data_IF_405013504526
#
_entry.id   IF_405013504526
#
_cell.length_a   1.000
_cell.length_b   1.000
_cell.length_c   1.000
_cell.angle_alpha   90.00
_cell.angle_beta   90.00
_cell.angle_gamma   90.00
#
_symmetry.space_group_name_H-M   'P 1'
#
loop_
_entity.id
_entity.type
_entity.pdbx_description
1 polymer ?
#
# COMPACT_ATOMS: atom_id res chain seq x y z
N UNK A 1 11.75 -3.23 18.30
CA UNK A 1 10.43 -2.91 18.49
C UNK A 1 10.12 -2.00 18.92
N UNK A 2 10.21 -0.99 19.79
CA UNK A 2 9.94 0.09 20.06
C UNK A 2 10.58 1.52 19.57
N UNK A 3 11.52 1.22 19.02
CA UNK A 3 12.36 2.29 17.76
C UNK A 3 11.08 2.47 16.53
N UNK A 4 10.60 1.99 16.33
CA UNK A 4 9.60 0.93 14.94
C UNK A 4 8.37 1.91 14.98
N UNK A 5 7.79 1.82 16.55
CA UNK A 5 6.77 2.53 17.07
C UNK A 5 6.51 3.70 17.24
N UNK A 6 7.98 3.98 17.29
CA UNK A 6 7.96 5.85 17.44
C UNK A 6 8.12 6.35 16.62
N UNK A 7 8.97 6.17 15.39
CA UNK A 7 9.35 6.39 13.79
C UNK A 7 7.65 6.37 13.12
N UNK A 8 7.05 5.34 13.49
CA UNK A 8 5.50 4.91 12.95
C UNK A 8 4.50 6.13 13.47
N UNK A 9 4.73 6.39 14.72
CA UNK A 9 4.31 7.41 15.85
C UNK A 9 4.61 8.93 15.23
N UNK A 10 5.76 9.16 15.03
CA UNK A 10 6.63 10.24 14.90
C UNK A 10 5.40 10.37 12.73
N UNK A 11 5.68 9.47 11.88
CA UNK A 11 5.28 9.65 10.81
C UNK A 11 3.81 10.46 10.84
N UNK A 12 2.90 9.51 11.25
CA UNK A 12 1.61 9.87 12.15
C UNK A 12 1.21 11.38 12.35
N UNK A 13 2.06 11.82 13.21
CA UNK A 13 2.13 13.31 13.95
C UNK A 13 2.56 14.12 12.87
N UNK A 14 3.60 13.55 12.03
CA UNK A 14 3.94 14.77 10.90
C UNK A 14 2.51 14.93 9.70
N UNK A 15 2.10 13.80 9.42
CA UNK A 15 0.86 14.22 8.81
C UNK A 15 0.03 15.31 9.44
N UNK A 16 -0.45 14.90 10.51
CA UNK A 16 -1.51 15.66 11.58
C UNK A 16 -1.07 17.01 11.25
N UNK A 17 0.08 17.97 11.16
CA UNK A 17 0.49 19.40 11.08
C UNK A 17 0.08 19.92 9.73
N UNK A 18 0.25 18.93 8.42
CA UNK A 18 0.27 19.48 6.95
C UNK A 18 -1.33 19.53 6.87
N UNK A 19 -2.54 19.31 7.06
CA UNK A 19 -3.76 19.26 7.15
C UNK A 19 -4.85 20.32 6.95
N UNK A 20 -4.01 21.60 7.13
CA UNK A 20 -4.83 22.57 6.99
C UNK A 20 -5.73 23.52 5.91
N UNK A 21 -5.31 22.89 4.60
CA UNK A 21 -5.48 23.02 3.38
C UNK A 21 -5.60 22.40 2.16
N UNK A 22 -6.35 21.73 1.86
CA UNK A 22 -6.64 20.98 0.31
C UNK A 22 -6.22 19.83 0.63
N UNK A 23 -6.96 19.07 0.56
CA UNK A 23 -6.92 17.16 0.08
C UNK A 23 -7.87 16.31 0.26
N UNK A 24 -8.58 15.17 -0.09
CA UNK A 24 -9.29 14.46 0.03
C UNK A 24 -8.45 13.14 0.59
N UNK A 25 -8.83 12.93 1.72
CA UNK A 25 -7.74 12.07 3.21
C UNK A 25 -8.57 10.86 2.74
N UNK A 26 -8.00 9.26 3.18
CA UNK A 26 -8.78 8.36 3.05
C UNK A 26 -7.69 7.37 3.94
N UNK A 27 -8.63 6.74 4.76
CA UNK A 27 -7.40 5.55 5.65
C UNK A 27 -8.50 4.04 5.13
N UNK A 28 -7.93 2.71 4.75
CA UNK A 28 -8.38 1.91 4.14
C UNK A 28 -7.93 0.49 4.41
N UNK A 29 -8.74 -0.17 4.13
CA UNK A 29 -8.45 -1.83 4.44
C UNK A 29 -8.20 -2.18 3.29
N UNK A 30 -7.71 -3.50 2.84
CA UNK A 30 -7.48 -4.49 1.67
C UNK A 30 -7.11 -5.76 2.07
N UNK A 31 -7.46 -6.38 1.11
CA UNK A 31 -6.82 -8.31 0.88
C UNK A 31 -5.93 -7.79 -0.32
N UNK A 32 -4.46 -8.72 -0.27
CA UNK A 32 -3.54 -8.71 -1.12
C UNK A 32 -3.41 -10.14 -1.70
N UNK A 33 -2.37 -10.63 -2.77
CA UNK A 33 -2.38 -11.58 -2.85
C UNK A 33 -0.79 -12.06 -3.82
N UNK A 34 -0.05 -12.30 -3.60
CA UNK A 34 1.52 -12.36 -3.69
C UNK A 34 2.04 -13.15 -4.72
N UNK A 35 2.30 -13.19 -5.58
CA UNK A 35 2.69 -14.29 -6.74
C UNK A 35 4.08 -15.58 -6.11
N UNK A 36 5.05 -14.23 -5.82
CA UNK A 36 6.07 -14.96 -5.26
C UNK A 36 6.00 -15.59 -4.20
N UNK A 37 5.23 -15.33 -3.17
CA UNK A 37 5.19 -15.66 -1.67
C UNK A 37 3.61 -16.75 -2.11
N UNK A 38 2.85 -16.84 -3.07
CA UNK A 38 1.51 -17.67 -3.25
C UNK A 38 0.77 -17.91 -2.33
N UNK A 39 0.82 -16.46 -1.90
CA UNK A 39 -0.11 -15.94 -0.50
C UNK A 39 -0.87 -15.00 -0.50
N UNK A 40 -2.08 -15.37 0.50
CA UNK A 40 -3.16 -14.29 0.36
C UNK A 40 -2.30 -13.10 1.52
N UNK A 41 -2.75 -12.41 1.87
CA UNK A 41 -2.48 -11.43 2.82
C UNK A 41 -3.70 -10.15 3.30
N UNK A 42 -3.21 -9.49 4.37
CA UNK A 42 -4.63 -7.90 4.25
C UNK A 42 -2.98 -6.65 4.61
N UNK A 43 -3.71 -5.76 4.57
CA UNK A 43 -2.89 -4.66 4.84
C UNK A 43 -3.97 -3.20 5.18
N UNK A 44 -3.49 -2.47 5.40
CA UNK A 44 -3.84 -0.73 6.02
C UNK A 44 -3.24 -0.01 4.66
N UNK A 45 -4.06 0.88 4.33
CA UNK A 45 -3.60 2.25 3.90
C UNK A 45 -3.99 3.41 4.57
N UNK A 46 -3.23 4.28 3.88
CA UNK A 46 -3.39 6.02 4.14
C UNK A 46 -3.20 6.32 2.71
N UNK A 47 -3.73 7.25 2.49
CA UNK A 47 -4.22 7.90 1.38
C UNK A 47 -4.07 9.63 1.27
N UNK A 48 -3.40 10.40 0.67
CA UNK A 48 -3.64 11.38 0.74
C UNK A 48 -3.69 12.61 -0.58
N UNK A 49 -3.97 13.00 -1.05
CA UNK A 49 -4.11 13.81 -2.10
C UNK A 49 -3.22 15.14 -2.40
N UNK A 50 -2.06 15.29 -2.63
CA UNK A 50 -1.56 16.53 -2.30
C UNK A 50 -2.10 17.59 -3.42
N UNK A 51 -2.60 17.20 -4.67
CA UNK A 51 -3.43 18.00 -5.48
C UNK A 51 -4.60 17.08 -6.05
N UNK A 52 -5.33 17.41 -6.67
CA UNK A 52 -6.13 17.21 -7.60
C UNK A 52 -5.92 15.63 -8.40
N UNK A 53 -4.86 15.62 -8.64
CA UNK A 53 -4.08 14.33 -9.59
C UNK A 53 -3.06 13.68 -9.29
N UNK A 54 -2.43 14.31 -8.13
CA UNK A 54 -1.20 13.54 -7.00
C UNK A 54 -1.80 12.98 -5.69
N UNK A 55 -1.76 11.93 -5.58
CA UNK A 55 -2.27 11.02 -4.20
C UNK A 55 -0.44 10.33 -3.21
N UNK A 56 -0.59 10.40 -2.49
CA UNK A 56 0.33 10.12 -1.64
C UNK A 56 -0.30 8.30 -1.03
N UNK A 57 0.40 7.44 -0.96
CA UNK A 57 -0.23 6.16 -0.59
C UNK A 57 0.79 5.60 0.17
N UNK A 58 1.15 6.03 1.69
CA UNK A 58 2.03 4.58 2.40
C UNK A 58 0.66 3.58 2.64
N UNK A 59 1.47 2.66 2.69
CA UNK A 59 0.63 1.10 3.20
C UNK A 59 1.39 0.15 3.60
N UNK A 60 0.75 -0.96 4.30
CA UNK A 60 1.69 -1.94 5.02
C UNK A 60 0.54 -3.34 4.75
N UNK A 61 1.40 -4.24 4.42
CA UNK A 61 0.85 -5.22 3.77
C UNK A 61 1.52 -6.33 5.23
N UNK A 62 0.72 -7.52 5.44
CA UNK A 62 1.03 -8.68 5.58
C UNK A 62 0.62 -9.90 5.25
N UNK A 63 1.37 -10.60 4.50
CA UNK A 63 1.04 -12.08 3.82
C UNK A 63 1.33 -13.18 4.41
N UNK A 64 0.19 -14.02 4.37
CA UNK A 64 0.44 -15.11 5.63
C UNK A 64 0.78 -15.97 5.07
N UNK A 65 1.53 -16.58 7.00
CA UNK A 65 2.59 -18.17 5.93
C UNK A 65 2.19 -19.05 4.73
N UNK A 66 2.83 -19.28 3.56
CA UNK A 66 2.61 -20.37 2.64
C UNK A 66 4.21 -21.18 2.81
N UNK A 67 4.50 -22.52 2.82
CA UNK A 67 5.71 -23.35 3.15
C UNK A 67 6.61 -22.47 4.10
N UNK A 68 6.14 -22.36 5.55
CA UNK A 68 6.59 -21.68 6.26
C UNK A 68 7.93 -20.68 5.94
N UNK A 69 6.79 -19.86 5.08
CA UNK A 69 7.21 -18.48 5.02
C UNK A 69 5.89 -17.68 4.78
N UNK A 70 6.69 -16.25 5.93
CA UNK A 70 5.45 -15.47 5.97
C UNK A 70 6.46 -13.98 5.05
N UNK A 71 5.41 -12.93 4.74
CA UNK A 71 5.90 -11.55 4.40
C UNK A 71 5.08 -10.39 5.15
N UNK A 72 6.25 -9.41 5.29
CA UNK A 72 5.72 -8.44 6.21
C UNK A 72 6.29 -6.96 4.89
N UNK A 73 5.32 -6.17 4.53
CA UNK A 73 6.05 -5.37 3.71
C UNK A 73 5.53 -3.60 3.95
N UNK A 74 6.15 -2.62 3.92
CA UNK A 74 5.85 -1.05 4.21
C UNK A 74 6.03 -0.96 2.85
N UNK A 75 5.43 0.42 2.24
CA UNK A 75 5.02 1.04 0.93
C UNK A 75 4.82 2.44 0.68
N UNK A 76 5.69 3.06 0.27
CA UNK A 76 5.39 4.58 -0.11
C UNK A 76 5.09 4.53 -1.74
N UNK A 77 3.73 4.62 -1.96
CA UNK A 77 3.26 5.30 -3.84
C UNK A 77 3.20 6.29 -3.70
N UNK A 78 3.27 6.96 -4.91
CA UNK A 78 2.83 7.96 -5.57
C UNK A 78 1.75 7.53 -6.95
N UNK A 79 0.67 7.82 -6.38
CA UNK A 79 -0.31 7.87 -7.68
C UNK A 79 -1.01 8.87 -8.54
N UNK A 80 -1.42 8.96 -9.83
CA UNK A 80 -1.45 10.00 -10.28
C UNK A 80 -2.76 9.35 -11.13
N UNK A 81 -3.89 10.44 -10.29
CA UNK A 81 -5.36 9.94 -10.63
C UNK A 81 -5.61 10.44 -12.09
N UNK A 82 -6.47 9.86 -12.81
CA UNK A 82 -7.32 10.11 -14.22
C UNK A 82 -8.57 10.24 -14.05
N UNK A 83 -9.18 10.95 -13.76
CA UNK A 83 -10.94 10.94 -13.61
C UNK A 83 -11.50 10.64 -14.81
N UNK A 84 -12.50 9.00 -14.68
CA UNK A 84 -12.56 9.04 -16.50
C UNK A 84 -13.92 8.92 -16.05
N UNK A 85 -14.68 8.90 -14.76
CA UNK A 85 -16.06 9.39 -14.75
C UNK A 85 -16.75 10.12 -13.87
N UNK A 86 -17.79 10.56 -13.32
CA UNK A 86 -17.74 11.04 -11.80
C UNK A 86 -17.08 10.93 -10.83
N UNK A 87 -17.66 9.39 -10.75
CA UNK A 87 -17.52 8.36 -9.64
C UNK A 87 -16.28 7.68 -9.65
N UNK A 88 -15.79 7.39 -10.98
CA UNK A 88 -14.56 6.32 -11.85
C UNK A 88 -13.60 7.26 -11.79
N UNK A 89 -12.14 6.37 -11.28
CA UNK A 89 -10.76 6.97 -11.33
C UNK A 89 -9.88 6.25 -11.96
N UNK A 90 -8.82 6.18 -12.89
CA UNK A 90 -7.64 5.08 -12.67
C UNK A 90 -6.69 5.74 -12.47
N UNK A 91 -5.72 5.00 -12.41
CA UNK A 91 -4.59 5.64 -11.75
C UNK A 91 -3.15 4.61 -11.61
N UNK A 92 -1.82 4.87 -12.54
CA UNK A 92 -0.32 4.47 -12.54
C UNK A 92 -0.04 4.59 -10.97
N UNK A 93 0.36 3.70 -11.06
CA UNK A 93 1.57 3.79 -9.43
C UNK A 93 3.06 3.65 -9.30
N UNK A 94 4.01 4.29 -8.86
CA UNK A 94 4.99 4.09 -8.58
C UNK A 94 5.34 4.22 -6.98
N UNK A 95 6.54 3.69 -6.69
CA UNK A 95 7.16 3.70 -5.18
C UNK A 95 7.77 2.76 -4.72
N UNK A 96 8.17 3.00 -3.39
CA UNK A 96 9.25 2.33 -2.70
C UNK A 96 8.57 1.25 -1.95
N UNK A 97 9.51 0.25 -1.75
CA UNK A 97 8.91 -0.93 -0.69
C UNK A 97 10.44 -1.58 -0.32
N UNK A 98 9.78 -1.66 1.30
CA UNK A 98 10.95 -2.45 2.02
C UNK A 98 9.88 -3.22 2.39
N UNK A 99 10.44 -4.58 2.17
CA UNK A 99 9.84 -6.16 2.25
C UNK A 99 10.64 -6.85 3.04
N UNK A 100 10.23 -7.54 4.12
CA UNK A 100 10.80 -8.43 5.01
C UNK A 100 10.34 -9.92 4.82
N UNK A 101 10.84 -11.07 4.40
CA UNK A 101 10.19 -12.53 4.72
C UNK A 101 11.35 -12.88 5.95
N UNK A 102 10.24 -14.09 6.44
CA UNK A 102 10.26 -14.87 7.69
C UNK A 102 10.68 -16.32 7.36
N UNK A 103 11.64 -16.70 7.56
CA UNK A 103 11.87 -18.38 6.53
C UNK A 103 11.36 -19.16 7.63
N UNK A 104 11.00 -18.72 8.87
CA UNK A 104 10.99 -19.64 10.41
C UNK A 104 12.26 -19.50 10.75
N UNK A 105 12.22 -20.72 11.69
CA UNK A 105 13.65 -20.87 12.23
C UNK A 105 14.58 -21.60 11.53
N UNK A 106 14.66 -22.20 10.86
CA UNK A 106 15.41 -22.70 10.41
C UNK A 106 16.50 -22.01 9.03
N UNK A 107 16.04 -20.61 8.69
CA UNK A 107 17.24 -19.42 7.95
C UNK A 107 16.71 -18.00 8.73
N UNK A 108 17.89 -17.37 8.42
CA UNK A 108 17.65 -15.74 8.30
C UNK A 108 16.72 -15.05 7.81
N UNK A 109 15.63 -14.06 8.58
CA UNK A 109 14.92 -13.52 7.58
C UNK A 109 15.84 -12.26 6.97
N UNK A 110 15.29 -12.30 5.54
CA UNK A 110 15.70 -11.82 4.50
C UNK A 110 14.78 -10.35 4.07
N UNK A 111 15.76 -9.21 4.32
CA UNK A 111 15.11 -7.59 4.08
C UNK A 111 15.77 -7.22 2.77
N UNK A 112 14.85 -6.71 2.23
CA UNK A 112 15.05 -5.98 0.51
C UNK A 112 14.25 -4.49 0.93
N UNK A 113 15.28 -3.58 0.13
CA UNK A 113 14.58 -2.18 -0.90
C UNK A 113 14.25 -3.02 -1.80
N UNK A 114 12.79 -2.11 -2.24
CA UNK A 114 12.48 -2.53 -3.78
C UNK A 114 11.10 -1.52 -4.43
N UNK A 115 10.98 -1.38 -5.46
CA UNK A 115 10.40 -0.68 -6.83
C UNK A 115 9.16 -0.88 -6.66
N UNK A 116 8.46 -0.10 -7.02
CA UNK A 116 6.93 -0.23 -7.12
C UNK A 116 6.48 0.12 -8.03
N UNK A 117 6.01 -0.52 -9.58
CA UNK A 117 5.52 0.26 -10.30
C UNK A 117 4.24 -0.62 -10.78
N UNK A 118 2.99 -0.01 -11.26
CA UNK A 118 1.83 -0.37 -11.00
C UNK A 118 0.57 0.28 -11.47
N UNK A 119 -0.68 0.23 -11.41
CA UNK A 119 -1.65 0.89 -11.63
C UNK A 119 -3.02 0.15 -10.68
N UNK A 120 -3.79 1.43 -10.79
CA UNK A 120 -5.54 0.67 -10.55
C UNK A 120 -6.34 1.30 -10.34
N UNK A 121 -7.62 0.66 -10.50
CA UNK A 121 -8.84 1.38 -11.09
C UNK A 121 -9.92 1.52 -9.29
N UNK A 122 -10.58 2.67 -9.11
CA UNK A 122 -11.16 3.51 -7.81
C UNK A 122 -12.35 3.32 -8.42
N UNK A 123 -13.35 3.18 -7.66
CA UNK A 123 -14.64 3.91 -7.62
C UNK A 123 -15.24 4.19 -6.19
N UNK A 124 -16.03 5.52 -6.31
CA UNK A 124 -17.13 5.70 -4.98
C UNK A 124 -17.77 5.13 -5.04
N UNK A 125 -18.24 4.34 -4.06
CA UNK A 125 -19.34 3.63 -4.14
C UNK A 125 -20.62 3.90 -2.83
N UNK A 126 -20.57 4.83 -2.23
CA UNK A 126 -20.84 6.34 -1.50
C UNK A 126 -20.03 7.39 -0.99
N UNK A 127 -20.92 8.28 -0.48
CA UNK A 127 -20.24 9.82 -0.14
C UNK A 127 -18.82 9.54 0.20
N UNK A 128 -18.84 8.79 1.61
CA UNK A 128 -17.09 8.85 1.86
C UNK A 128 -16.64 7.49 1.68
N UNK A 129 -16.96 6.47 1.11
CA UNK A 129 -16.38 5.18 0.69
C UNK A 129 -16.15 4.88 -0.80
N UNK A 130 -15.24 4.41 -0.81
CA UNK A 130 -13.83 3.76 -2.05
C UNK A 130 -13.93 2.50 -2.05
N UNK A 131 -13.87 1.85 -3.34
CA UNK A 131 -13.43 0.76 -3.65
C UNK A 131 -12.50 0.53 -4.12
N UNK A 132 -11.48 0.06 -4.42
CA UNK A 132 -10.26 0.18 -5.35
C UNK A 132 -9.73 -1.65 -5.56
N UNK A 133 -9.44 -1.39 -7.32
CA UNK A 133 -8.75 -2.69 -7.46
C UNK A 133 -6.98 -2.04 -7.73
N UNK A 134 -6.21 -3.05 -7.49
CA UNK A 134 -4.70 -2.80 -7.87
C UNK A 134 -3.59 -3.33 -8.75
N UNK A 135 -3.10 -3.26 -9.12
CA UNK A 135 -1.97 -4.20 -9.83
C UNK A 135 -0.75 -3.73 -9.65
N UNK A 136 0.41 -3.99 -8.90
CA UNK A 136 1.65 -3.63 -9.21
C UNK A 136 2.55 -4.86 -9.13
N UNK A 137 3.84 -4.33 -10.00
CA UNK A 137 5.11 -5.55 -9.56
C UNK A 137 6.03 -4.57 -8.69
N UNK A 138 6.58 -5.16 -8.19
CA UNK A 138 7.29 -5.41 -6.69
C UNK A 138 8.82 -6.01 -7.41
N UNK A 139 10.07 -4.86 -7.46
CA UNK A 139 11.05 -5.30 -8.06
C UNK A 139 12.00 -5.46 -6.94
N UNK A 140 12.11 -6.08 -6.58
CA UNK A 140 13.04 -6.31 -5.40
C UNK A 140 13.94 -7.50 -5.84
N UNK A 141 15.01 -7.50 -4.98
CA UNK A 141 16.58 -8.05 -5.49
C UNK A 141 15.82 -9.85 -5.51
N UNK A 142 15.96 -10.48 -5.65
CA UNK A 142 15.83 -12.03 -5.46
C UNK A 142 14.51 -12.85 -5.19
N UNK A 143 13.34 -11.24 -4.94
CA UNK A 143 11.89 -11.79 -4.34
C UNK A 143 11.07 -10.88 -5.37
N UNK A 144 11.30 -10.45 -6.61
CA UNK A 144 10.39 -9.83 -7.72
C UNK A 144 8.66 -10.57 -7.92
N UNK A 145 8.03 -9.66 -7.66
CA UNK A 145 6.49 -10.27 -7.85
C UNK A 145 5.50 -9.52 -8.10
N UNK A 146 3.96 -10.29 -8.21
CA UNK A 146 3.01 -8.92 -9.12
C UNK A 146 2.39 -9.42 -7.55
N UNK A 147 1.89 -8.30 -7.25
CA UNK A 147 0.92 -8.10 -6.13
C UNK A 147 -0.53 -7.63 -6.87
N UNK A 148 -1.46 -8.03 -6.24
CA UNK A 148 -3.10 -7.96 -6.68
C UNK A 148 -3.27 -7.61 -5.49
N UNK A 149 -4.50 -6.28 -5.33
CA UNK A 149 -4.95 -5.76 -4.36
C UNK A 149 -6.67 -5.46 -4.68
N UNK A 150 -7.59 -5.67 -3.79
CA UNK A 150 -8.74 -5.73 -3.53
C UNK A 150 -9.26 -4.30 -2.09
N UNK A 151 -9.51 -3.35 -2.27
CA UNK A 151 -9.51 -2.80 -1.30
C UNK A 151 -10.95 -1.39 -0.38
N UNK A 152 -11.22 -1.30 -0.01
CA UNK A 152 -12.17 -0.01 0.75
C UNK A 152 -11.35 1.20 1.72
N UNK A 153 -11.85 2.26 1.03
CA UNK A 153 -11.12 3.31 2.05
C UNK A 153 -12.65 3.81 2.20
N UNK A 154 -12.09 4.61 3.49
CA UNK A 154 -12.93 5.64 4.48
C UNK A 154 -12.40 7.15 3.76
N UNK A 155 -13.47 8.46 3.43
CA UNK A 155 -12.80 9.56 2.52
C UNK A 155 -13.18 10.47 4.12
N UNK A 156 -12.58 11.22 4.90
CA UNK A 156 -12.74 12.56 5.67
C UNK A 156 -12.08 13.79 5.84
#
# INVERSE_FOLDING_TARGET
MKKLIVLFSMMICVMGSAFAQKGIQAGGIHLTYGTEIESFGIGVKYQYNVTDNIRLEPSMNYFFENNGIDQFDLNANVHYLFPMASNIRVYPLAGLTFARWDFGKAFDDVTRLGVNLGGGIETDIADNFMLNLELKYQFVSDFDQAIFKIGIAYMF
#
